data_IF_259174220670
#
_entry.id   IF_259174220670
#
_cell.length_a   1.000
_cell.length_b   1.000
_cell.length_c   1.000
_cell.angle_alpha   90.00
_cell.angle_beta   90.00
_cell.angle_gamma   90.00
#
_symmetry.space_group_name_H-M   'P 1'
#
loop_
_entity.id
_entity.type
_entity.pdbx_description
1 polymer ?
#
# COMPACT_ATOMS: atom_id res chain seq x y z
N UNK A 1 21.53 -0.31 18.17
CA UNK A 1 20.60 -1.00 18.04
C UNK A 1 20.18 -1.11 17.01
N UNK A 2 19.44 -2.10 15.87
CA UNK A 2 18.46 -1.83 15.36
C UNK A 2 17.11 -2.03 15.39
N UNK A 3 16.35 -1.02 15.09
CA UNK A 3 15.06 -1.04 15.50
C UNK A 3 14.60 -1.64 14.37
N UNK A 4 13.03 -2.24 14.89
CA UNK A 4 12.43 -3.29 13.59
C UNK A 4 10.86 -2.44 14.24
N UNK A 5 10.27 -2.62 12.69
CA UNK A 5 8.76 -2.73 12.64
C UNK A 5 8.09 -3.79 12.76
N UNK A 6 7.47 -4.04 13.67
CA UNK A 6 6.89 -5.39 14.11
C UNK A 6 5.55 -5.13 13.22
N UNK A 7 4.79 -5.40 12.25
CA UNK A 7 3.78 -5.86 11.60
C UNK A 7 3.21 -7.08 11.48
N UNK A 8 1.57 -7.05 11.67
CA UNK A 8 0.96 -8.21 11.50
C UNK A 8 -0.70 -8.16 10.30
N UNK A 9 -0.34 -8.49 9.61
CA UNK A 9 -1.23 -8.26 8.28
C UNK A 9 -2.19 -9.51 8.12
N UNK A 10 -3.15 -9.29 7.41
CA UNK A 10 -4.11 -10.02 6.77
C UNK A 10 -4.95 -9.90 5.84
N UNK A 11 -4.94 -9.90 4.77
CA UNK A 11 -5.51 -9.89 3.55
C UNK A 11 -4.26 -9.01 2.76
N UNK A 12 -5.08 -7.64 2.03
CA UNK A 12 -4.39 -7.27 0.98
C UNK A 12 -3.99 -5.92 0.76
N UNK A 13 -4.29 -5.78 2.20
CA UNK A 13 -4.07 -3.98 2.69
C UNK A 13 -2.52 -4.57 2.81
N UNK A 14 -1.53 -3.19 3.34
CA UNK A 14 -0.10 -3.30 3.26
C UNK A 14 0.58 -2.47 3.63
N UNK A 15 1.75 -2.40 3.51
CA UNK A 15 2.69 -1.27 4.13
C UNK A 15 3.78 -1.40 2.83
N UNK A 16 4.30 -0.01 2.78
CA UNK A 16 5.60 0.01 2.26
C UNK A 16 6.86 1.32 2.82
N UNK A 17 7.89 0.77 2.87
CA UNK A 17 9.17 1.43 3.97
C UNK A 17 9.90 2.13 2.53
N UNK A 18 9.83 3.46 2.59
CA UNK A 18 10.66 4.21 2.18
C UNK A 18 12.13 5.07 2.90
N UNK A 19 13.70 5.07 1.71
CA UNK A 19 14.53 5.17 2.44
C UNK A 19 15.13 5.87 1.41
N UNK A 20 15.61 7.55 2.02
CA UNK A 20 16.11 8.10 0.39
C UNK A 20 14.93 8.65 -0.30
N UNK A 21 13.75 8.78 -0.20
CA UNK A 21 12.87 8.51 -1.10
C UNK A 21 12.68 7.97 -2.34
N UNK A 22 13.65 6.38 -1.95
CA UNK A 22 12.98 5.15 -2.57
C UNK A 22 12.15 3.95 -1.50
N UNK A 23 11.40 3.33 -2.42
CA UNK A 23 10.62 1.79 -1.77
C UNK A 23 11.83 1.03 -1.14
N UNK A 24 12.13 0.54 -0.30
CA UNK A 24 13.42 0.00 0.17
C UNK A 24 12.75 -1.51 0.51
N UNK A 25 10.86 -1.23 0.80
CA UNK A 25 10.92 -2.47 1.03
C UNK A 25 8.90 -2.54 0.75
N UNK A 26 8.70 -3.74 0.21
CA UNK A 26 6.88 -4.07 0.37
C UNK A 26 6.40 -4.92 1.33
N UNK A 27 5.47 -4.57 1.63
CA UNK A 27 4.71 -5.96 2.53
C UNK A 27 4.49 -6.96 1.52
N UNK A 28 4.52 -8.24 1.50
CA UNK A 28 3.97 -9.08 1.18
C UNK A 28 2.22 -8.83 0.98
N UNK A 29 1.81 -9.52 0.02
CA UNK A 29 0.23 -8.94 -0.01
C UNK A 29 -0.34 -10.86 -0.49
N UNK A 30 -1.43 -11.06 0.89
CA UNK A 30 -2.15 -11.79 1.11
C UNK A 30 -3.47 -12.46 -0.10
N UNK A 31 -3.26 -12.91 -0.67
CA UNK A 31 -4.49 -13.21 -1.34
C UNK A 31 -4.67 -14.76 -2.38
N UNK A 32 -5.79 -15.29 -2.53
CA UNK A 32 -6.15 -16.50 -2.84
C UNK A 32 -5.86 -16.85 -4.51
N UNK A 33 -5.06 -17.18 -5.17
CA UNK A 33 -5.50 -17.42 -6.31
C UNK A 33 -4.96 -15.75 -7.35
N UNK A 34 -5.30 -16.30 -8.43
CA UNK A 34 -5.20 -14.91 -9.38
C UNK A 34 -6.57 -14.32 -9.43
N UNK A 35 -7.61 -14.37 -8.67
CA UNK A 35 -8.60 -13.53 -8.92
C UNK A 35 -9.13 -12.07 -7.76
N UNK A 36 -7.85 -11.88 -6.96
CA UNK A 36 -8.33 -10.80 -5.94
C UNK A 36 -9.24 -11.02 -4.71
N UNK A 37 -8.80 -12.47 -4.09
CA UNK A 37 -9.83 -12.89 -3.01
C UNK A 37 -8.50 -12.84 -1.92
N UNK A 38 -8.75 -11.90 -1.24
CA UNK A 38 -7.79 -11.75 0.11
C UNK A 38 -7.76 -12.73 1.31
N UNK A 39 -7.22 -12.79 1.78
CA UNK A 39 -7.45 -13.65 3.56
C UNK A 39 -8.36 -12.72 3.75
N UNK A 40 -9.88 -13.10 4.53
CA UNK A 40 -10.31 -12.06 5.80
C UNK A 40 -10.51 -12.82 6.68
N UNK A 41 -10.68 -12.48 8.23
CA UNK A 41 -11.37 -12.16 9.12
C UNK A 41 -12.33 -12.11 9.19
N UNK A 42 -13.39 -12.88 10.06
CA UNK A 42 -14.62 -13.30 9.77
C UNK A 42 -15.26 -13.91 11.04
N UNK A 43 -16.51 -13.97 11.31
CA UNK A 43 -16.87 -14.81 12.28
C UNK A 43 -17.44 -16.19 11.59
N UNK A 44 -17.45 -16.48 10.34
CA UNK A 44 -18.15 -17.34 9.51
C UNK A 44 -17.05 -18.73 9.57
N UNK A 45 -17.47 -19.95 9.28
CA UNK A 45 -17.46 -21.03 9.35
C UNK A 45 -16.40 -20.91 8.62
N UNK A 46 -16.26 -20.70 7.37
CA UNK A 46 -15.42 -20.39 6.37
C UNK A 46 -14.26 -19.42 6.18
N UNK A 47 -14.46 -17.93 7.31
CA UNK A 47 -13.67 -16.92 7.52
C UNK A 47 -12.06 -17.50 8.02
N UNK A 48 -10.92 -16.69 7.82
CA UNK A 48 -10.22 -17.32 7.91
C UNK A 48 -9.86 -16.92 9.41
N UNK A 49 -9.03 -17.15 9.96
CA UNK A 49 -8.16 -16.99 11.75
C UNK A 49 -7.56 -16.07 11.27
N UNK A 50 -7.18 -15.74 13.33
CA UNK A 50 -5.89 -15.14 12.63
C UNK A 50 -4.44 -15.52 13.07
N UNK A 51 -4.67 -16.70 13.09
CA UNK A 51 -3.11 -17.36 12.59
C UNK A 51 -2.88 -17.78 11.75
N UNK A 52 -3.79 -17.21 9.87
CA UNK A 52 -3.12 -17.15 8.64
C UNK A 52 -2.30 -15.51 9.11
N UNK A 53 -2.90 -14.83 9.57
CA UNK A 53 -1.88 -13.60 9.75
C UNK A 53 -0.26 -13.96 9.38
N UNK A 54 0.17 -12.95 8.05
CA UNK A 54 1.91 -12.75 8.42
C UNK A 54 1.87 -11.91 9.88
N UNK A 55 2.94 -12.56 10.09
CA UNK A 55 3.65 -11.66 11.56
C UNK A 55 5.38 -11.22 10.78
N UNK A 56 5.35 -9.68 10.18
CA UNK A 56 6.67 -9.26 9.72
C UNK A 56 7.50 -8.34 10.94
N UNK A 57 8.66 -9.05 10.51
CA UNK A 57 9.97 -8.06 11.46
C UNK A 57 10.49 -7.30 10.32
N UNK A 58 10.42 -5.95 10.04
CA UNK A 58 11.08 -5.30 8.94
C UNK A 58 12.40 -4.26 10.12
N UNK A 59 13.52 -4.27 9.44
CA UNK A 59 14.61 -3.44 10.21
C UNK A 59 14.33 -1.52 9.84
N UNK A 60 13.69 -1.05 10.54
CA UNK A 60 14.47 0.62 10.16
C UNK A 60 15.39 1.44 10.59
N UNK A 61 15.32 2.39 10.16
CA UNK A 61 16.38 4.14 10.34
C UNK A 61 15.44 4.70 10.75
N UNK A 62 16.39 6.15 11.47
CA UNK A 62 15.61 7.53 11.59
C UNK A 62 15.73 8.08 10.40
N UNK A 63 14.81 8.71 9.77
CA UNK A 63 14.66 9.02 8.40
C UNK A 63 14.06 8.36 7.34
N UNK A 64 13.76 6.83 7.88
CA UNK A 64 12.45 6.31 7.11
C UNK A 64 10.93 6.59 6.85
N UNK A 65 10.53 6.46 5.65
CA UNK A 65 8.99 6.84 5.75
C UNK A 65 8.06 5.43 5.63
N UNK A 66 7.05 5.09 6.45
CA UNK A 66 6.07 3.96 6.19
C UNK A 66 5.25 4.94 5.77
N UNK A 67 4.41 4.38 4.44
CA UNK A 67 3.27 4.14 3.97
C UNK A 67 2.20 3.16 3.80
N UNK A 68 1.38 3.44 4.98
CA UNK A 68 0.48 1.89 5.32
C UNK A 68 -0.70 2.38 4.27
N UNK A 69 -1.37 1.62 3.92
CA UNK A 69 -2.74 1.79 3.27
C UNK A 69 -4.11 0.20 3.25
N UNK A 70 -4.77 0.63 2.78
CA UNK A 70 -5.96 -0.55 1.71
C UNK A 70 -5.00 -1.02 0.40
N UNK A 71 -5.61 -2.13 -0.38
CA UNK A 71 -5.48 -2.13 -1.70
C UNK A 71 -5.66 -1.02 -2.74
N UNK A 72 -6.88 -0.09 -1.91
CA UNK A 72 -7.37 1.21 -2.94
C UNK A 72 -6.56 2.08 -3.04
N UNK A 73 -4.84 2.08 -2.44
CA UNK A 73 -3.86 3.08 -2.53
C UNK A 73 -2.83 2.24 -3.82
N UNK A 74 -2.79 0.73 -3.77
CA UNK A 74 -1.66 -0.01 -3.77
C UNK A 74 -1.75 -0.31 -5.50
N UNK A 75 -2.89 -0.57 -5.43
CA UNK A 75 -4.49 -0.59 -6.95
C UNK A 75 -4.17 0.36 -7.88
N UNK A 76 -4.03 1.30 -7.16
CA UNK A 76 -4.18 2.65 -8.43
C UNK A 76 -3.39 3.49 -8.15
N UNK A 77 -1.91 3.37 -7.46
CA UNK A 77 -0.64 4.39 -7.52
C UNK A 77 0.51 3.29 -7.60
N UNK A 78 1.40 3.30 -8.12
CA UNK A 78 2.50 2.75 -8.69
C UNK A 78 3.70 3.30 -7.22
N UNK A 79 4.20 2.68 -7.02
CA UNK A 79 5.35 3.26 -6.08
C UNK A 79 6.43 4.32 -6.36
N UNK A 80 6.49 4.51 -7.64
CA UNK A 80 7.20 5.61 -8.39
C UNK A 80 6.75 6.53 -8.28
N UNK A 81 5.39 6.75 -7.78
CA UNK A 81 4.22 7.88 -7.66
C UNK A 81 4.30 7.97 -6.35
N UNK A 82 4.28 7.25 -5.27
CA UNK A 82 4.38 7.42 -4.26
C UNK A 82 5.97 8.44 -4.01
N UNK A 83 6.54 8.14 -4.82
CA UNK A 83 8.62 8.41 -4.47
C UNK A 83 7.94 9.73 -4.61
N UNK A 84 7.42 10.21 -6.52
CA UNK A 84 7.33 11.37 -6.27
C UNK A 84 6.43 12.72 -5.50
N UNK A 85 5.88 11.93 -5.21
CA UNK A 85 5.05 12.79 -3.48
C UNK A 85 5.69 12.71 -2.58
N UNK A 86 6.61 11.64 -2.01
CA UNK A 86 7.34 11.82 -0.88
C UNK A 86 8.60 12.88 -0.81
N UNK A 87 9.28 13.08 -1.99
CA UNK A 87 9.92 13.93 -2.48
C UNK A 87 9.70 15.33 -2.84
N UNK A 88 9.00 15.77 -3.51
CA UNK A 88 7.77 16.97 -3.13
C UNK A 88 7.32 17.30 -1.33
N UNK A 89 6.90 16.14 -0.91
CA UNK A 89 6.58 16.37 0.24
C UNK A 89 7.93 17.00 1.43
N UNK A 90 9.14 16.09 1.39
CA UNK A 90 10.25 16.40 1.69
C UNK A 90 10.80 18.32 1.55
N UNK A 91 10.91 18.38 -0.02
CA UNK A 91 11.21 19.57 -0.71
C UNK A 91 10.19 20.61 0.56
N UNK A 92 9.01 20.71 -0.01
CA UNK A 92 7.98 21.69 0.77
C UNK A 92 7.41 21.28 1.84
N UNK A 93 8.05 20.74 2.98
CA UNK A 93 8.51 19.93 4.19
C UNK A 93 6.87 20.24 4.97
N UNK A 94 6.29 19.32 3.48
CA UNK A 94 4.90 18.61 4.07
C UNK A 94 5.11 18.26 5.46
N UNK A 95 3.48 17.92 6.74
CA UNK A 95 3.74 16.87 7.65
C UNK A 95 3.21 15.60 7.27
N UNK A 96 3.01 14.57 7.81
CA UNK A 96 2.73 13.48 7.73
C UNK A 96 1.53 13.15 7.11
N UNK A 97 0.54 14.22 7.93
CA UNK A 97 -1.60 14.08 7.47
C UNK A 97 -1.32 14.87 5.68
N UNK A 98 -0.46 15.91 5.27
CA UNK A 98 -0.59 16.55 4.47
C UNK A 98 -0.29 15.50 3.18
N UNK A 99 0.70 14.80 3.47
CA UNK A 99 1.13 14.00 2.45
C UNK A 99 0.43 12.87 2.38
N UNK A 100 -0.80 12.16 3.32
CA UNK A 100 -1.23 11.24 3.00
C UNK A 100 -2.19 11.51 2.17
N UNK A 101 -3.15 12.95 2.83
CA UNK A 101 -4.34 13.47 2.48
C UNK A 101 -3.76 13.27 0.44
N UNK A 102 -2.57 14.08 0.48
CA UNK A 102 -2.35 14.41 -0.97
C UNK A 102 -1.69 12.46 -1.79
N UNK A 103 -1.58 11.41 -1.05
CA UNK A 103 -1.30 10.32 -1.49
C UNK A 103 -2.98 9.63 -1.72
N UNK A 104 -3.76 10.11 -0.96
CA UNK A 104 -5.12 9.60 -0.92
C UNK A 104 -5.94 10.17 -2.28
N UNK A 105 -5.81 11.49 -2.34
CA UNK A 105 -6.41 12.02 -3.20
C UNK A 105 -6.09 12.07 -4.45
N UNK A 106 -4.48 11.53 -4.74
CA UNK A 106 -4.11 10.65 -5.99
C UNK A 106 -4.21 9.45 -6.47
N UNK A 107 -4.25 8.64 -5.39
CA UNK A 107 -5.17 7.34 -5.84
C UNK A 107 -6.53 7.40 -6.13
N UNK A 108 -7.04 8.48 -5.36
CA UNK A 108 -8.37 8.74 -5.86
C UNK A 108 -8.78 8.86 -7.25
N UNK A 109 -7.88 9.87 -7.54
CA UNK A 109 -8.14 10.51 -8.80
C UNK A 109 -8.09 9.54 -9.79
N UNK A 110 -6.97 8.72 -9.50
CA UNK A 110 -6.29 7.64 -10.70
C UNK A 110 -7.39 6.56 -10.66
N UNK A 111 -8.63 5.99 -9.39
CA UNK A 111 -9.48 4.87 -9.35
C UNK A 111 -10.55 5.30 -9.87
N UNK A 112 -10.84 6.80 -10.59
CA UNK A 112 -11.82 7.14 -11.39
C UNK A 112 -11.35 7.53 -12.65
N UNK A 113 -9.96 6.98 -13.07
CA UNK A 113 -9.56 7.56 -14.75
C UNK A 113 -9.82 5.62 -15.58
N UNK A 114 -10.74 5.89 -16.17
CA UNK A 114 -11.05 4.72 -17.09
C UNK A 114 -9.54 4.45 -18.34
N UNK A 115 -8.83 5.30 -18.29
CA UNK A 115 -7.90 5.25 -19.10
C UNK A 115 -6.18 4.96 -18.53
N UNK A 116 -5.69 5.24 -17.26
CA UNK A 116 -5.35 5.36 -16.16
C UNK A 116 -4.55 3.49 -16.26
N UNK A 117 -3.11 3.38 -16.62
CA UNK A 117 -2.82 2.63 -16.69
C UNK A 117 -2.34 2.03 -14.95
N UNK A 118 -3.03 1.40 -14.60
CA UNK A 118 -3.30 1.01 -12.88
C UNK A 118 -2.54 0.18 -12.26
N UNK A 119 -1.58 -0.31 -11.35
CA UNK A 119 -1.20 -1.38 -10.89
C UNK A 119 -1.98 -2.91 -10.94
N UNK A 120 -3.35 -2.39 -10.55
CA UNK A 120 -3.90 -3.39 -10.73
C UNK A 120 -4.68 -4.08 -12.16
N UNK A 121 -4.68 -3.04 -12.65
CA UNK A 121 -5.05 -3.41 -14.33
C UNK A 121 -4.26 -3.81 -14.39
N UNK A 122 -2.82 -3.18 -14.82
CA UNK A 122 -1.03 -4.55 -15.28
C UNK A 122 -1.53 -5.74 -14.36
N UNK A 123 -1.79 -6.19 -13.14
CA UNK A 123 -1.74 -7.17 -12.81
C UNK A 123 -2.76 -8.68 -13.10
N UNK A 124 -4.31 -7.37 -13.32
CA UNK A 124 -5.08 -7.89 -14.05
C UNK A 124 -5.04 -8.73 -15.67
N UNK A 125 -4.69 -7.54 -16.17
CA UNK A 125 -4.05 -8.15 -17.74
C UNK A 125 -2.80 -8.91 -17.70
N UNK A 126 -2.21 -9.37 -16.47
CA UNK A 126 -1.08 -10.60 -16.69
C UNK A 126 -1.68 -11.79 -16.20
N UNK A 127 -2.99 -11.48 -15.39
CA UNK A 127 -4.05 -12.89 -15.12
C UNK A 127 -5.07 -13.19 -15.96
N UNK A 128 -4.64 -12.47 -17.23
CA UNK A 128 -6.01 -12.95 -17.95
C UNK A 128 -7.35 -12.47 -18.06
N UNK A 129 -7.65 -11.52 -17.03
CA UNK A 129 -8.37 -10.86 -16.54
C UNK A 129 -8.57 -9.37 -17.21
N UNK A 130 -9.68 -9.04 -18.32
CA UNK A 130 -10.37 -7.89 -18.96
C UNK A 130 -10.41 -6.62 -17.80
N UNK A 131 -9.32 -5.59 -17.52
CA UNK A 131 -9.96 -4.62 -16.76
C UNK A 131 -8.92 -3.34 -17.32
N UNK A 132 -9.30 -2.27 -17.57
CA UNK A 132 -8.96 -0.90 -17.72
C UNK A 132 -9.38 -0.11 -17.09
N UNK A 133 -7.98 0.88 -16.78
CA UNK A 133 -8.29 1.83 -15.83
C UNK A 133 -7.60 1.76 -14.50
N UNK A 134 -8.39 2.78 -13.62
CA UNK A 134 -8.42 2.52 -11.98
C UNK A 134 -8.99 1.66 -11.46
N UNK A 135 -9.01 1.54 -10.25
CA UNK A 135 -10.02 0.31 -9.75
C UNK A 135 -10.63 1.18 -8.63
N UNK A 136 -11.92 1.47 -8.73
CA UNK A 136 -12.84 2.29 -7.75
C UNK A 136 -13.01 1.74 -6.65
N UNK A 137 -12.22 2.09 -5.52
CA UNK A 137 -12.49 1.58 -4.39
C UNK A 137 -12.21 2.57 -2.90
N UNK A 138 -12.57 1.58 -1.89
CA UNK A 138 -12.29 2.87 -0.20
C UNK A 138 -10.32 2.43 -0.26
N UNK A 139 -10.35 4.16 -0.06
CA UNK A 139 -8.79 4.56 -0.09
C UNK A 139 -8.51 4.73 1.11
N UNK A 140 -7.92 4.36 1.97
CA UNK A 140 -7.46 4.12 3.75
C UNK A 140 -5.47 4.78 2.81
N UNK A 141 -4.62 5.41 3.79
CA UNK A 141 -3.48 5.92 3.70
C UNK A 141 -2.79 6.46 4.93
N UNK A 142 -1.71 5.59 5.52
CA UNK A 142 -1.36 6.43 6.80
C UNK A 142 0.20 6.84 6.60
N UNK A 143 0.52 7.62 6.80
CA UNK A 143 1.81 7.89 6.42
C UNK A 143 2.77 8.17 7.96
N UNK A 144 3.88 7.78 8.12
CA UNK A 144 4.30 7.93 9.01
C UNK A 144 6.27 8.26 8.98
N UNK A 145 6.54 9.18 9.56
CA UNK A 145 8.19 9.33 9.57
C UNK A 145 8.81 8.78 11.04
N UNK A 146 9.92 7.94 10.79
CA UNK A 146 10.72 7.28 11.62
C UNK A 146 11.43 8.17 12.26
N UNK A 147 11.77 8.55 13.45
CA UNK A 147 12.48 9.96 14.14
C UNK A 147 13.36 9.45 15.09
N UNK A 148 13.32 8.50 15.49
CA UNK A 148 13.85 7.74 17.03
C UNK A 148 14.00 6.39 17.17
#
# INVERSE_FOLDING_TARGET
MFQSLHAVNIGDSGFRIYRGQKCIYRSPVQQRGINNCPYQLGNGAKSDSPSSAEVLEVPIEVGDIVVAGTDGIFDNIFDSEIEEQLKKGIEYGLGAHDLACNLADLALYNSFDRYSLSPYGLKAQQSGIKHQGGKIDDITVIVSYIVS
#
